data_IF_322171152850
#
_entry.id   IF_322171152850
#
_cell.length_a   1.000
_cell.length_b   1.000
_cell.length_c   1.000
_cell.angle_alpha   90.00
_cell.angle_beta   90.00
_cell.angle_gamma   90.00
#
_symmetry.space_group_name_H-M   'P 1'
#
loop_
_entity.id
_entity.type
_entity.pdbx_description
1 polymer ?
#
# COMPACT_ATOMS: atom_id res chain seq x y z
N UNK A 1 -72.20 -50.50 0.20
CA UNK A 1 -72.48 -51.77 -0.65
C UNK A 1 -72.85 -50.50 -1.35
N UNK A 2 -72.39 -50.83 -3.12
CA UNK A 2 -72.00 -51.39 -3.96
C UNK A 2 -70.59 -50.94 -4.39
N UNK A 3 -69.64 -51.15 -4.43
CA UNK A 3 -68.85 -52.31 -5.51
C UNK A 3 -68.59 -51.41 -6.89
N UNK A 4 -67.28 -51.81 -7.36
CA UNK A 4 -66.37 -51.76 -8.39
C UNK A 4 -66.19 -51.25 -9.68
N UNK A 5 -64.78 -50.58 -9.28
CA UNK A 5 -63.73 -50.33 -10.54
C UNK A 5 -64.40 -50.61 -12.16
N UNK A 6 -63.60 -49.02 -12.59
CA UNK A 6 -63.06 -49.26 -14.00
C UNK A 6 -61.79 -48.57 -14.51
N UNK A 7 -61.00 -48.90 -14.60
CA UNK A 7 -59.54 -48.39 -14.79
C UNK A 7 -59.64 -47.96 -16.93
N UNK A 8 -59.54 -46.82 -16.92
CA UNK A 8 -59.30 -46.58 -18.39
C UNK A 8 -57.72 -46.00 -18.10
N UNK A 9 -56.77 -46.18 -18.62
CA UNK A 9 -55.23 -45.70 -18.81
C UNK A 9 -55.63 -45.09 -20.06
N UNK A 10 -54.89 -43.86 -20.31
CA UNK A 10 -55.12 -43.20 -21.55
C UNK A 10 -53.53 -42.42 -21.24
N UNK A 11 -52.16 -43.44 -22.37
CA UNK A 11 -50.67 -42.39 -21.84
C UNK A 11 -51.05 -41.00 -22.68
N UNK A 12 -50.45 -40.00 -22.19
CA UNK A 12 -49.65 -38.84 -22.91
C UNK A 12 -48.17 -38.46 -22.84
N UNK A 13 -47.80 -39.55 -23.88
CA UNK A 13 -46.25 -39.25 -23.96
C UNK A 13 -45.71 -38.04 -24.07
N UNK A 14 -45.25 -37.84 -22.41
CA UNK A 14 -44.98 -36.62 -22.32
C UNK A 14 -43.24 -36.15 -23.09
N UNK A 15 -43.30 -35.32 -24.50
CA UNK A 15 -42.30 -35.35 -24.46
C UNK A 15 -41.72 -34.04 -23.79
N UNK A 16 -40.15 -35.01 -22.88
CA UNK A 16 -39.14 -34.20 -22.24
C UNK A 16 -38.19 -33.72 -23.32
N UNK A 17 -38.70 -31.90 -23.54
CA UNK A 17 -37.11 -31.51 -24.34
C UNK A 17 -35.94 -31.43 -23.07
N UNK A 18 -35.11 -32.50 -23.40
CA UNK A 18 -33.80 -32.42 -22.80
C UNK A 18 -32.85 -31.33 -23.37
N UNK A 19 -33.10 -29.95 -23.28
CA UNK A 19 -31.85 -29.00 -23.34
C UNK A 19 -30.80 -29.54 -22.80
N UNK A 20 -29.62 -29.69 -23.73
CA UNK A 20 -28.31 -30.00 -23.21
C UNK A 20 -27.46 -28.92 -22.17
N UNK A 21 -27.97 -28.84 -21.09
CA UNK A 21 -27.35 -27.68 -19.85
C UNK A 21 -26.27 -27.91 -19.56
N UNK A 22 -25.34 -27.43 -20.80
CA UNK A 22 -23.61 -27.75 -20.95
C UNK A 22 -23.18 -26.32 -19.90
N UNK A 23 -23.45 -26.77 -18.16
CA UNK A 23 -22.95 -26.04 -17.11
C UNK A 23 -21.41 -25.66 -17.07
N UNK A 24 -20.99 -26.10 -18.03
CA UNK A 24 -19.90 -25.13 -18.07
C UNK A 24 -19.44 -23.52 -18.74
N UNK A 25 -20.75 -22.72 -18.92
CA UNK A 25 -21.22 -22.09 -20.00
C UNK A 25 -21.14 -20.26 -18.39
N UNK A 26 -21.30 -20.71 -17.41
CA UNK A 26 -21.15 -19.37 -15.96
C UNK A 26 -20.09 -19.87 -15.23
N UNK A 27 -18.81 -20.42 -15.45
CA UNK A 27 -17.53 -20.01 -14.90
C UNK A 27 -17.00 -18.14 -16.03
N UNK A 28 -18.08 -17.07 -15.78
CA UNK A 28 -16.81 -16.06 -15.87
C UNK A 28 -15.79 -16.36 -14.49
N UNK A 29 -14.70 -16.45 -15.17
CA UNK A 29 -12.93 -16.48 -14.56
C UNK A 29 -13.08 -14.93 -14.43
N UNK A 30 -13.33 -14.27 -12.77
CA UNK A 30 -13.64 -13.07 -12.87
C UNK A 30 -12.23 -12.91 -12.20
N UNK A 31 -11.95 -11.45 -13.12
CA UNK A 31 -10.19 -11.53 -12.22
C UNK A 31 -10.34 -11.30 -11.07
N UNK A 32 -9.19 -12.32 -10.25
CA UNK A 32 -9.04 -11.83 -8.97
C UNK A 32 -8.72 -10.04 -9.00
N UNK A 33 -9.37 -9.82 -8.02
CA UNK A 33 -9.03 -8.37 -7.92
C UNK A 33 -7.96 -8.31 -6.71
N UNK A 34 -6.98 -7.32 -6.94
CA UNK A 34 -6.29 -6.82 -6.08
C UNK A 34 -6.52 -7.20 -4.60
N UNK A 35 -5.75 -7.27 -3.44
CA UNK A 35 -5.76 -7.17 -1.92
C UNK A 35 -6.55 -5.53 -2.15
N UNK A 36 -7.99 -5.78 -1.21
CA UNK A 36 -8.43 -4.62 -0.81
C UNK A 36 -7.74 -3.36 0.17
N UNK A 37 -8.09 -2.18 0.22
CA UNK A 37 -7.57 -1.65 1.09
C UNK A 37 -7.95 -1.82 3.16
N UNK A 38 -6.78 -1.86 3.71
CA UNK A 38 -7.62 -2.32 4.98
C UNK A 38 -5.89 -1.73 5.92
N UNK A 39 -6.26 -1.98 7.11
CA UNK A 39 -5.35 -1.65 8.27
C UNK A 39 -5.31 -2.37 9.37
N UNK A 40 -4.32 -3.12 10.34
CA UNK A 40 -4.33 -3.75 11.21
C UNK A 40 -3.53 -4.16 12.10
N UNK A 41 -3.43 -5.22 12.74
CA UNK A 41 -2.12 -5.92 12.97
C UNK A 41 -2.01 -7.10 12.77
N UNK A 42 -0.91 -7.52 12.62
CA UNK A 42 -0.59 -8.65 12.31
C UNK A 42 0.84 -9.34 12.93
N UNK A 43 1.14 -10.17 13.44
CA UNK A 43 1.61 -11.10 13.92
C UNK A 43 2.64 -9.78 14.92
N UNK A 44 2.21 -8.86 15.70
CA UNK A 44 3.20 -7.65 16.39
C UNK A 44 3.22 -6.01 15.83
N UNK A 45 3.08 -6.33 14.84
CA UNK A 45 3.17 -4.94 13.97
C UNK A 45 2.00 -4.17 13.67
N UNK A 46 1.60 -2.90 13.52
CA UNK A 46 0.70 -2.78 12.27
C UNK A 46 1.05 -2.72 11.13
N UNK A 47 -0.01 -2.83 10.30
CA UNK A 47 -0.08 -2.51 8.74
C UNK A 47 -0.53 -1.80 8.12
N UNK A 48 -0.67 -1.16 7.26
CA UNK A 48 -1.52 -0.37 6.52
C UNK A 48 -1.35 -0.88 5.21
N UNK A 49 -2.33 -0.94 4.12
CA UNK A 49 -2.45 -0.95 2.54
C UNK A 49 -3.76 -0.26 2.26
N UNK A 50 -3.38 0.87 1.58
CA UNK A 50 -3.80 1.82 0.91
C UNK A 50 -3.98 1.22 -0.54
N UNK A 51 -5.18 1.33 -1.44
CA UNK A 51 -5.16 1.56 -2.98
C UNK A 51 -6.28 1.89 -3.56
N UNK A 52 -5.85 2.58 -4.78
CA UNK A 52 -6.79 3.40 -5.28
C UNK A 52 -8.16 2.65 -6.59
N UNK A 53 -7.54 1.43 -6.25
CA UNK A 53 -8.35 -0.01 -7.08
C UNK A 53 -7.27 -0.16 -8.66
N UNK A 54 -6.59 1.18 -9.11
CA UNK A 54 -5.91 0.84 -10.16
C UNK A 54 -5.27 -0.49 -10.54
N UNK A 55 -5.15 -1.00 -11.49
CA UNK A 55 -4.60 -2.22 -11.96
C UNK A 55 -5.10 -3.22 -10.97
N UNK A 56 -3.49 -4.26 -10.97
CA UNK A 56 -3.63 -5.35 -9.38
C UNK A 56 -2.79 -5.01 -9.01
N UNK A 57 -2.74 -4.98 -7.52
CA UNK A 57 -1.86 -4.73 -6.63
C UNK A 57 -2.12 -6.24 -5.47
N UNK A 58 -1.44 -6.78 -5.45
CA UNK A 58 -1.16 -8.23 -3.78
C UNK A 58 -0.71 -7.89 -3.28
N UNK A 59 -0.70 -7.27 -1.62
CA UNK A 59 0.01 -7.34 -0.71
C UNK A 59 -0.67 -8.00 0.26
N UNK A 60 0.37 -8.42 0.61
CA UNK A 60 0.48 -9.93 1.48
C UNK A 60 1.22 -9.36 2.94
N UNK A 61 0.74 -10.13 3.84
CA UNK A 61 1.27 -9.99 5.41
C UNK A 61 1.85 -11.15 5.46
N UNK A 62 3.35 -10.71 5.77
CA UNK A 62 4.04 -12.38 5.91
C UNK A 62 4.41 -12.61 7.69
N UNK A 63 5.29 -13.57 8.05
CA UNK A 63 5.83 -13.74 9.45
C UNK A 63 6.55 -12.19 10.30
N UNK A 64 5.89 -11.43 11.41
CA UNK A 64 6.48 -10.65 12.04
C UNK A 64 6.36 -9.57 11.35
N UNK A 65 7.31 -8.96 11.34
CA UNK A 65 7.51 -7.55 10.48
C UNK A 65 7.01 -7.98 8.76
N UNK A 66 7.39 -9.07 8.25
CA UNK A 66 7.58 -9.17 6.53
C UNK A 66 6.04 -9.05 6.38
N UNK A 67 6.25 -8.59 4.69
CA UNK A 67 5.35 -8.40 3.58
C UNK A 67 5.65 -8.18 2.53
N UNK A 68 4.83 -8.63 1.48
CA UNK A 68 5.22 -8.18 0.37
C UNK A 68 4.38 -7.34 -1.10
N UNK A 69 4.68 -7.35 -1.78
CA UNK A 69 3.86 -6.34 -3.00
C UNK A 69 4.06 -6.90 -4.04
N UNK A 70 3.58 -7.46 -4.79
CA UNK A 70 3.31 -7.48 -6.26
C UNK A 70 2.16 -6.66 -6.76
N UNK A 71 2.95 -5.67 -8.05
CA UNK A 71 1.72 -4.65 -8.76
C UNK A 71 1.85 -4.80 -10.16
N UNK A 72 0.90 -4.61 -10.81
CA UNK A 72 0.52 -4.54 -12.43
C UNK A 72 0.11 -3.78 -12.70
N UNK A 73 0.56 -2.37 -13.59
CA UNK A 73 -0.54 -1.32 -13.80
C UNK A 73 -1.29 -0.78 -13.44
N UNK A 74 -0.55 -0.67 -11.86
CA UNK A 74 -1.22 0.28 -10.24
C UNK A 74 -1.84 1.56 -10.94
N UNK A 75 -2.57 2.27 -10.46
CA UNK A 75 -2.76 3.64 -10.15
C UNK A 75 -1.97 4.26 -8.50
N UNK A 76 -2.47 4.54 -7.81
CA UNK A 76 -1.74 4.20 -6.54
C UNK A 76 -1.96 3.19 -5.97
N UNK A 77 -0.73 3.05 -5.29
CA UNK A 77 -1.17 2.41 -3.80
C UNK A 77 0.00 2.45 -2.76
N UNK A 78 -0.17 2.29 -1.61
CA UNK A 78 1.12 2.24 -0.45
C UNK A 78 0.76 1.65 0.74
N UNK A 79 1.53 0.51 1.07
CA UNK A 79 1.54 -0.26 2.31
C UNK A 79 2.98 -0.49 2.53
N UNK A 80 2.66 -1.43 4.04
CA UNK A 80 3.75 -1.63 4.58
C UNK A 80 3.33 -2.11 5.93
N UNK A 81 4.52 -2.29 6.38
CA UNK A 81 4.57 -2.92 8.08
C UNK A 81 5.53 -1.61 9.12
N UNK A 82 5.05 -1.90 10.63
CA UNK A 82 5.48 -0.77 11.12
C UNK A 82 4.47 -0.64 12.60
N UNK A 83 3.93 0.45 13.32
CA UNK A 83 4.02 0.79 14.06
C UNK A 83 2.44 1.92 13.98
N UNK A 84 1.72 1.54 15.31
CA UNK A 84 0.73 2.51 14.97
C UNK A 84 0.27 3.26 16.42
N UNK A 85 0.55 4.56 17.60
CA UNK A 85 1.23 5.14 17.25
C UNK A 85 2.54 4.93 16.57
N UNK A 86 3.09 6.10 15.70
CA UNK A 86 4.81 6.25 15.04
C UNK A 86 5.56 7.00 16.11
N UNK A 87 6.97 6.84 16.21
CA UNK A 87 7.81 8.04 17.03
C UNK A 87 8.98 8.00 16.21
N UNK A 88 9.78 9.05 16.87
CA UNK A 88 11.12 9.05 17.02
C UNK A 88 12.22 7.84 17.25
N UNK A 89 11.49 6.95 16.26
CA UNK A 89 12.27 5.22 16.86
C UNK A 89 13.30 5.06 15.59
N UNK A 90 14.29 4.64 15.98
CA UNK A 90 15.67 4.23 14.44
C UNK A 90 14.83 2.59 14.13
N UNK A 91 14.37 2.58 13.16
CA UNK A 91 13.61 1.47 11.94
C UNK A 91 14.65 1.22 11.63
N UNK A 92 14.95 -0.62 11.77
CA UNK A 92 16.05 -1.31 10.84
C UNK A 92 14.84 -1.97 9.97
N UNK A 93 15.20 -2.26 9.11
CA UNK A 93 14.55 -3.32 7.61
C UNK A 93 15.55 -3.49 6.38
N UNK A 94 14.92 -4.56 6.02
CA UNK A 94 15.42 -5.16 4.87
C UNK A 94 15.02 -5.99 4.08
N UNK A 95 14.89 -5.87 2.59
CA UNK A 95 14.46 -6.54 1.74
C UNK A 95 14.77 -6.42 0.13
N UNK A 96 14.19 -6.28 -0.46
CA UNK A 96 13.77 -6.23 -2.31
C UNK A 96 12.82 -5.17 -3.00
N UNK A 97 13.50 -4.52 -3.95
CA UNK A 97 12.35 -3.78 -4.49
C UNK A 97 13.04 -4.02 -6.09
N UNK A 98 12.10 -4.03 -6.72
CA UNK A 98 12.39 -4.29 -8.31
C UNK A 98 11.05 -3.09 -8.75
N UNK A 99 11.34 -1.78 -9.46
CA UNK A 99 10.47 -1.00 -10.17
C UNK A 99 10.23 -1.14 -11.37
N UNK A 100 10.76 -1.94 -11.83
CA UNK A 100 10.48 -2.50 -13.69
C UNK A 100 10.66 -1.05 -14.43
N UNK A 101 11.34 -0.24 -14.04
CA UNK A 101 11.60 1.07 -14.37
C UNK A 101 10.10 1.91 -14.19
N UNK A 102 9.23 1.70 -13.44
CA UNK A 102 7.96 2.76 -13.17
C UNK A 102 8.46 3.74 -12.22
N UNK A 103 7.42 4.22 -12.00
CA UNK A 103 7.35 5.25 -10.92
C UNK A 103 7.20 4.56 -9.50
N UNK A 104 7.90 4.31 -8.32
CA UNK A 104 7.33 3.61 -6.82
C UNK A 104 8.65 4.17 -6.16
N UNK A 105 8.03 3.89 -4.99
CA UNK A 105 9.35 4.27 -3.29
C UNK A 105 8.99 3.46 -2.48
N UNK A 106 10.57 3.10 -1.77
CA UNK A 106 10.62 1.96 -0.66
C UNK A 106 10.57 3.56 0.23
N UNK A 107 9.87 3.46 1.69
CA UNK A 107 10.58 4.71 2.32
C UNK A 107 9.74 4.59 3.68
N UNK A 108 10.26 4.93 4.30
CA UNK A 108 9.61 4.96 5.53
C UNK A 108 8.78 6.22 6.10
N UNK A 109 7.29 5.92 6.25
CA UNK A 109 5.95 6.60 5.58
C UNK A 109 5.19 6.83 6.82
N UNK A 110 4.62 8.18 7.12
CA UNK A 110 3.57 8.03 8.15
C UNK A 110 2.75 9.20 7.95
N UNK A 111 2.02 9.33 9.61
CA UNK A 111 1.52 10.72 8.96
C UNK A 111 1.30 11.13 10.87
N UNK A 112 1.15 12.78 10.54
CA UNK A 112 0.92 13.43 11.53
C UNK A 112 -0.53 14.11 11.55
N UNK A 113 -1.39 14.47 13.13
CA UNK A 113 -2.68 15.52 12.90
C UNK A 113 -1.96 16.11 13.67
N UNK A 114 -2.53 17.35 13.42
CA UNK A 114 -2.71 18.54 13.81
C UNK A 114 -1.39 19.63 14.14
N UNK A 115 -0.73 19.74 12.95
CA UNK A 115 -0.86 19.88 11.62
C UNK A 115 -1.31 18.44 10.88
N UNK A 116 -1.94 18.55 10.01
CA UNK A 116 -2.35 16.91 9.12
C UNK A 116 -0.62 17.00 8.54
N UNK A 117 0.20 15.99 8.48
CA UNK A 117 1.32 15.90 7.42
C UNK A 117 1.47 14.36 7.10
N UNK A 118 1.55 14.51 5.61
CA UNK A 118 2.07 13.01 5.43
C UNK A 118 3.92 13.32 5.36
N UNK A 119 4.48 11.96 5.82
CA UNK A 119 6.07 12.14 5.64
C UNK A 119 6.63 11.28 5.16
N UNK A 120 7.38 11.36 4.56
CA UNK A 120 8.49 10.54 3.46
C UNK A 120 10.04 10.58 4.15
N UNK A 121 10.80 9.10 4.52
CA UNK A 121 11.97 8.83 4.38
C UNK A 121 12.80 7.96 3.40
N UNK A 122 12.74 8.73 1.57
CA UNK A 122 12.69 7.58 0.75
C UNK A 122 14.14 7.47 0.71
N UNK A 123 14.24 5.96 0.81
CA UNK A 123 15.62 4.76 1.50
C UNK A 123 15.70 4.52 -0.32
N UNK A 124 15.19 4.11 -1.10
CA UNK A 124 14.72 4.29 -3.15
C UNK A 124 13.78 4.37 -3.45
N UNK A 125 13.90 4.98 -4.53
CA UNK A 125 12.76 5.30 -5.96
C UNK A 125 13.30 4.70 -7.01
N UNK A 126 12.06 4.99 -8.10
CA UNK A 126 12.20 4.06 -8.98
C UNK A 126 12.64 5.26 -10.18
N UNK A 127 11.56 5.48 -11.43
CA UNK A 127 11.56 6.52 -12.65
C UNK A 127 11.89 7.75 -12.02
N UNK A 128 11.24 8.10 -11.03
CA UNK A 128 10.62 9.74 -10.44
C UNK A 128 11.29 9.94 -9.27
N UNK A 129 11.93 11.04 -9.01
CA UNK A 129 12.55 11.42 -7.66
C UNK A 129 11.46 12.64 -7.42
N UNK A 130 10.79 12.00 -6.01
CA UNK A 130 9.94 12.43 -5.35
C UNK A 130 10.49 14.29 -5.04
N UNK A 131 11.09 14.51 -5.05
CA UNK A 131 11.97 15.61 -4.49
C UNK A 131 11.94 16.51 -5.85
N UNK A 132 12.32 16.23 -6.85
CA UNK A 132 12.21 17.02 -8.17
C UNK A 132 11.73 18.39 -8.54
N UNK A 133 10.41 18.49 -8.14
CA UNK A 133 9.97 18.98 -8.18
C UNK A 133 8.88 19.99 -6.84
N UNK A 134 9.37 19.51 -5.71
CA UNK A 134 9.51 20.13 -4.49
C UNK A 134 10.51 21.65 -3.86
N UNK A 135 9.72 22.21 -3.02
CA UNK A 135 10.29 23.06 -2.78
C UNK A 135 11.65 22.62 -1.38
N UNK A 136 12.90 22.88 -1.78
CA UNK A 136 13.76 22.37 -1.02
C UNK A 136 14.16 23.12 0.09
N UNK A 137 14.78 22.19 0.82
CA UNK A 137 15.05 23.04 2.47
C UNK A 137 16.63 22.67 2.88
N UNK A 138 17.71 21.86 1.97
CA UNK A 138 18.48 21.85 1.91
C UNK A 138 18.83 20.19 2.03
N UNK A 139 19.87 19.64 2.93
CA UNK A 139 19.98 18.56 2.90
C UNK A 139 20.37 18.19 4.29
N UNK A 140 20.57 16.83 5.00
CA UNK A 140 21.00 16.42 6.10
C UNK A 140 21.97 15.04 5.81
N UNK A 141 23.08 14.71 6.59
CA UNK A 141 23.28 13.95 6.42
C UNK A 141 23.18 12.75 7.62
N UNK A 142 22.94 11.54 7.37
CA UNK A 142 21.96 10.54 8.80
C UNK A 142 22.62 9.07 8.18
N UNK A 143 22.63 8.05 9.33
CA UNK A 143 23.11 6.59 8.58
C UNK A 143 24.17 6.63 7.20
N UNK A 144 25.17 7.03 7.40
CA UNK A 144 25.98 7.16 6.31
C UNK A 144 25.45 7.94 4.83
N UNK A 145 24.51 8.11 4.64
CA UNK A 145 23.60 9.11 3.66
C UNK A 145 22.64 10.58 3.53
N UNK A 146 23.30 11.15 2.42
CA UNK A 146 22.73 12.20 2.12
C UNK A 146 21.60 12.53 1.85
N UNK A 147 20.55 13.14 2.72
CA UNK A 147 19.53 13.60 2.24
C UNK A 147 18.70 14.64 1.64
N UNK A 148 18.27 14.85 0.75
CA UNK A 148 17.44 16.17 0.22
C UNK A 148 16.21 16.40 1.25
N UNK A 149 16.07 17.26 1.82
CA UNK A 149 14.76 17.93 2.67
C UNK A 149 14.24 18.63 1.78
N UNK A 150 13.19 18.47 1.48
CA UNK A 150 11.73 19.10 1.01
C UNK A 150 10.10 18.96 1.34
N UNK A 151 9.50 19.85 0.87
CA UNK A 151 8.15 20.03 0.95
C UNK A 151 7.77 20.01 -0.66
N UNK A 152 6.15 19.57 -0.65
CA UNK A 152 5.02 20.01 -1.24
C UNK A 152 3.77 20.22 -0.55
N UNK A 153 2.65 20.22 -1.29
CA UNK A 153 1.48 21.07 -0.65
C UNK A 153 0.54 19.84 -1.58
N UNK A 154 -0.29 19.03 -1.06
CA UNK A 154 -1.75 18.49 -1.65
C UNK A 154 -2.49 19.41 -1.42
N UNK A 155 -3.34 19.34 -2.90
CA UNK A 155 -4.42 20.05 -2.62
C UNK A 155 -5.75 19.00 -2.93
N UNK A 156 -7.15 18.92 -2.23
CA UNK A 156 -8.00 18.23 -2.26
C UNK A 156 -7.59 16.93 -2.55
N UNK A 157 -6.50 15.85 -2.10
CA UNK A 157 -6.25 14.74 -1.93
C UNK A 157 -6.45 13.61 -0.77
N UNK A 158 -6.69 12.21 -1.15
CA UNK A 158 -6.75 11.50 -0.03
C UNK A 158 -5.86 11.64 0.92
N UNK A 159 -6.14 11.12 2.16
CA UNK A 159 -5.72 11.49 3.56
C UNK A 159 -6.29 10.31 4.49
N UNK A 160 -5.58 10.31 5.70
CA UNK A 160 -6.25 9.75 7.31
C UNK A 160 -7.38 10.54 7.53
N UNK A 161 -7.77 11.77 7.08
CA UNK A 161 -8.62 12.21 7.78
C UNK A 161 -9.97 12.77 6.41
N UNK A 162 -9.30 11.70 5.50
CA UNK A 162 -10.48 11.66 3.76
C UNK A 162 -9.99 12.54 3.30
N UNK A 163 -10.47 13.43 2.20
CA UNK A 163 -10.30 14.64 1.68
C UNK A 163 -9.76 15.73 2.03
N UNK A 164 -8.54 16.15 1.93
CA UNK A 164 -8.28 17.47 2.31
C UNK A 164 -6.91 17.92 1.98
N UNK A 165 -6.33 19.15 1.88
CA UNK A 165 -5.00 19.73 1.70
C UNK A 165 -4.55 19.24 2.87
N UNK A 166 -2.83 18.70 2.72
CA UNK A 166 -2.22 19.38 3.55
C UNK A 166 -0.98 18.99 3.02
N UNK A 167 0.46 19.10 3.83
CA UNK A 167 1.67 19.48 3.37
C UNK A 167 2.43 18.11 3.39
N UNK A 168 3.38 17.87 2.61
CA UNK A 168 4.24 16.39 2.60
C UNK A 168 6.02 16.68 2.91
N UNK A 169 5.95 16.43 3.83
CA UNK A 169 7.59 16.74 3.92
C UNK A 169 8.55 14.72 3.12
N UNK A 170 9.67 15.75 3.48
CA UNK A 170 10.63 14.49 2.44
C UNK A 170 12.06 14.61 2.94
N UNK A 171 12.58 13.31 3.16
CA UNK A 171 13.90 13.12 3.02
C UNK A 171 14.30 12.11 1.90
N UNK A 172 14.86 12.88 1.04
CA UNK A 172 15.24 11.72 -0.28
C UNK A 172 16.78 11.44 -0.37
N UNK A 173 16.57 10.02 0.10
CA UNK A 173 18.10 9.61 0.29
C UNK A 173 19.07 9.42 -1.36
N UNK A 174 20.44 10.13 -1.46
CA UNK A 174 20.21 10.77 -2.87
C UNK A 174 21.19 9.51 -3.56
N UNK A 175 21.76 8.31 -2.80
CA UNK A 175 22.17 6.87 -2.79
C UNK A 175 21.29 6.21 -2.79
N UNK A 176 20.69 5.63 -3.69
CA UNK A 176 19.83 4.48 -3.13
C UNK A 176 20.16 3.43 -1.99
N UNK A 177 19.38 2.84 -1.37
CA UNK A 177 19.58 1.06 -1.01
C UNK A 177 18.40 0.61 -0.29
N UNK A 178 18.20 -0.58 -0.21
CA UNK A 178 17.00 -1.33 -0.26
C UNK A 178 17.01 -2.13 1.42
N UNK A 179 17.95 -1.71 2.43
CA UNK A 179 18.28 -2.37 3.70
C UNK A 179 18.92 -1.77 4.39
N UNK A 180 18.91 -1.50 5.81
CA UNK A 180 19.91 -0.83 6.58
C UNK A 180 18.85 -0.49 7.96
N UNK A 181 19.28 1.00 8.58
CA UNK A 181 18.47 0.81 10.11
C UNK A 181 18.34 2.64 9.19
N UNK A 182 17.34 3.33 9.89
CA UNK A 182 17.25 4.55 10.01
C UNK A 182 17.01 5.20 11.13
N UNK A 183 17.52 6.25 11.26
CA UNK A 183 17.35 7.28 12.60
C UNK A 183 16.24 8.13 12.23
N UNK A 184 14.78 7.92 12.60
CA UNK A 184 14.09 8.74 11.94
C UNK A 184 13.59 9.88 13.12
N UNK A 185 14.57 10.01 14.21
CA UNK A 185 14.61 10.66 14.99
C UNK A 185 15.37 12.20 14.55
N UNK A 186 16.56 11.61 13.63
CA UNK A 186 17.48 12.39 13.04
C UNK A 186 16.76 13.13 12.17
N UNK A 187 16.28 12.75 11.19
CA UNK A 187 15.12 13.32 10.38
C UNK A 187 13.96 14.04 10.80
N UNK A 188 13.49 13.86 11.57
CA UNK A 188 12.43 15.06 12.35
C UNK A 188 13.14 16.23 12.77
N UNK A 189 14.27 15.88 13.34
CA UNK A 189 14.88 16.86 13.67
C UNK A 189 15.42 17.72 12.47
N UNK A 190 16.00 17.20 12.00
CA UNK A 190 16.47 18.12 10.14
C UNK A 190 15.50 18.72 9.69
N UNK A 191 14.20 18.42 10.24
CA UNK A 191 12.84 19.38 9.24
C UNK A 191 12.01 19.82 9.87
N UNK A 192 12.81 20.16 11.77
CA UNK A 192 12.16 20.66 12.56
C UNK A 192 13.10 21.58 12.50
N UNK A 193 14.38 21.61 12.41
CA UNK A 193 15.32 22.85 12.08
C UNK A 193 15.34 23.80 10.39
N UNK A 194 14.68 23.47 9.65
CA UNK A 194 14.58 23.55 8.48
C UNK A 194 12.85 24.67 8.81
N UNK A 195 12.29 24.54 9.75
CA UNK A 195 11.05 25.56 10.14
C UNK A 195 10.00 24.37 9.44
N UNK A 196 9.98 22.80 9.27
CA UNK A 196 9.24 22.03 9.00
C UNK A 196 8.52 21.77 10.17
N UNK A 197 7.53 21.45 10.78
CA UNK A 197 6.90 21.44 12.05
C UNK A 197 6.37 20.01 12.17
N UNK A 198 6.46 18.80 12.20
CA UNK A 198 5.17 17.66 12.52
C UNK A 198 4.46 17.87 13.65
N UNK A 199 3.38 17.25 13.78
CA UNK A 199 2.16 17.12 14.42
C UNK A 199 2.02 16.04 15.31
N UNK A 200 1.14 15.80 15.91
CA UNK A 200 0.94 14.16 16.69
C UNK A 200 0.93 13.13 16.23
N UNK A 201 1.29 12.34 15.94
CA UNK A 201 1.78 10.87 15.20
C UNK A 201 0.56 10.18 15.18
N UNK A 202 0.56 9.87 14.11
CA UNK A 202 -0.63 8.85 13.69
C UNK A 202 0.45 7.08 13.33
N UNK A 203 -0.08 6.66 12.47
CA UNK A 203 1.01 5.41 11.89
C UNK A 203 2.14 5.99 11.53
N UNK A 204 3.41 5.16 11.25
CA UNK A 204 4.83 5.10 10.50
C UNK A 204 4.82 3.30 10.37
N UNK A 205 5.07 3.50 9.09
CA UNK A 205 5.78 1.84 8.10
C UNK A 205 6.32 1.91 7.86
N UNK A 206 7.01 1.18 7.26
CA UNK A 206 8.24 1.12 5.78
C UNK A 206 7.46 0.54 5.14
N UNK A 207 7.17 1.37 4.17
CA UNK A 207 6.09 1.25 3.21
C UNK A 207 6.74 0.98 1.45
N UNK A 208 6.11 0.33 0.62
CA UNK A 208 6.45 -0.01 -1.02
C UNK A 208 4.72 1.00 -1.14
N UNK A 209 5.13 1.85 -2.06
CA UNK A 209 4.54 2.60 -3.00
C UNK A 209 4.67 2.34 -4.42
N UNK A 210 3.42 2.44 -5.47
CA UNK A 210 3.50 2.23 -6.35
C UNK A 210 3.13 3.66 -7.43
N UNK A 211 2.70 4.17 -8.73
CA UNK A 211 2.25 5.35 -8.90
C UNK A 211 2.52 4.28 -10.00
N UNK A 212 1.28 4.29 -10.86
CA UNK A 212 1.33 4.28 -12.42
C UNK A 212 1.98 3.26 -13.34
N UNK A 213 2.62 2.17 -12.36
CA UNK A 213 3.44 1.46 -12.64
C UNK A 213 3.43 -0.45 -12.24
N UNK A 214 4.25 -0.56 -12.52
CA UNK A 214 4.33 -1.91 -12.39
C UNK A 214 5.62 -2.98 -10.71
N UNK A 215 5.93 -3.37 -10.73
CA UNK A 215 6.74 -3.84 -10.04
C UNK A 215 6.56 -5.11 -8.51
N UNK A 216 7.80 -5.02 -7.59
CA UNK A 216 7.36 -6.34 -6.94
C UNK A 216 8.41 -5.45 -5.24
N UNK A 217 7.82 -6.10 -4.73
CA UNK A 217 8.63 -5.58 -3.00
C UNK A 217 8.05 -7.13 -2.25
N UNK A 218 9.98 -7.21 -1.30
CA UNK A 218 9.48 -8.08 -0.40
C UNK A 218 10.64 -7.52 0.74
N UNK A 219 9.73 -7.01 1.73
CA UNK A 219 10.52 -6.03 2.80
C UNK A 219 10.49 -6.68 4.33
N UNK A 220 11.23 -6.38 5.31
CA UNK A 220 10.86 -7.65 6.29
C UNK A 220 11.47 -6.06 7.37
N UNK A 221 10.11 -5.51 8.66
CA UNK A 221 10.71 -4.86 9.76
C UNK A 221 11.23 -5.49 10.75
N UNK A 222 12.51 -5.07 11.10
CA UNK A 222 12.35 -5.50 12.38
C UNK A 222 12.05 -4.88 13.77
N UNK A 223 11.67 -5.26 15.18
CA UNK A 223 11.39 -4.83 16.05
C UNK A 223 12.49 -4.33 16.55
#
# INVERSE_FOLDING_TARGET
MVSVKAVLLLGAAGTTLAFPFNATQFSELVARAGTPSGTGTHDGFYYSFWTDGGGNVNYENGPGGSYTVQWQNCGNFVGGKGWNPGQARTITYSGTVDFQGGNGYLAIYGWTQNPLIEYYIVESFGSYDPSSQAQTFGTVEVDGGTYTLAKTTRVNQPSIEGTSTFDQFWSVRQQHRTSGSVDVGAHFDAWAKAGLQLGTHNYQIVATEGYQSSGSSSITVQA
#
